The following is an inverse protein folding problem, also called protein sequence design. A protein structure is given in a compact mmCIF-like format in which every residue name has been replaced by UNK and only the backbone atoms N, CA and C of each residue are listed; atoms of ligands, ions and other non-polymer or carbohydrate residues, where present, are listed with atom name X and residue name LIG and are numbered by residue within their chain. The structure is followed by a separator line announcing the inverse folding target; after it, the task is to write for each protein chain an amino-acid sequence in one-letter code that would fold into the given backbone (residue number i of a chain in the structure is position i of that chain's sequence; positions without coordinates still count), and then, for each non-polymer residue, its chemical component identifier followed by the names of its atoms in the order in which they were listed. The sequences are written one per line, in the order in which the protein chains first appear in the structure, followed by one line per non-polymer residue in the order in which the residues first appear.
data_IF_050404024919
#
_entry.id   IF_050404024919
#
_cell.length_a   1.000
_cell.length_b   1.000
_cell.length_c   1.000
_cell.angle_alpha   90.00
_cell.angle_beta   90.00
_cell.angle_gamma   90.00
#
_symmetry.space_group_name_H-M   'P 1'
#
loop_
_entity.id
_entity.type
_entity.pdbx_description
1 polymer ?
#
# COMPACT_ATOMS: atom_id res chain seq x y z
N UNK A 1 -7.16 -16.34 -13.63
CA UNK A 1 -5.96 -15.56 -13.83
C UNK A 1 -5.07 -14.85 -15.04
N UNK A 2 -4.26 -13.93 -14.78
CA UNK A 2 -3.25 -13.85 -16.01
C UNK A 2 -2.71 -14.97 -16.96
N UNK A 3 -2.55 -15.89 -16.09
CA UNK A 3 -2.49 -17.54 -17.38
C UNK A 3 -3.58 -18.13 -17.93
N UNK A 4 -4.79 -17.47 -17.78
CA UNK A 4 -5.82 -17.82 -18.72
C UNK A 4 -6.53 -17.10 -19.49
N UNK A 5 -5.48 -15.48 -19.59
CA UNK A 5 -5.46 -15.00 -20.44
C UNK A 5 -4.19 -14.47 -21.68
N UNK A 6 -3.20 -15.19 -21.29
CA UNK A 6 -1.87 -15.03 -21.37
C UNK A 6 -1.07 -13.88 -21.51
N UNK A 7 -1.50 -13.11 -20.61
CA UNK A 7 -1.29 -11.84 -20.83
C UNK A 7 0.26 -11.66 -19.60
N UNK A 8 1.38 -12.38 -20.29
CA UNK A 8 2.79 -12.65 -19.67
C UNK A 8 3.58 -10.84 -19.89
N UNK A 9 3.25 -9.80 -20.73
CA UNK A 9 4.15 -8.97 -21.63
C UNK A 9 2.98 -7.71 -21.83
N UNK A 10 1.90 -8.06 -21.22
CA UNK A 10 0.94 -6.52 -21.41
C UNK A 10 1.25 -5.76 -19.55
N UNK A 11 1.71 -5.19 -19.32
CA UNK A 11 1.59 -3.48 -18.24
C UNK A 11 0.50 -4.13 -17.49
N UNK A 12 0.41 -5.24 -16.79
CA UNK A 12 -0.78 -5.62 -15.72
C UNK A 12 -0.80 -4.25 -14.47
N UNK A 13 0.99 -4.14 -14.04
CA UNK A 13 0.56 -2.97 -13.11
C UNK A 13 0.80 -1.49 -13.34
N UNK A 14 0.63 -1.21 -14.42
CA UNK A 14 1.42 0.26 -14.86
C UNK A 14 0.37 1.45 -14.34
N UNK A 15 -0.37 1.04 -14.03
CA UNK A 15 -1.66 2.18 -13.20
C UNK A 15 -1.05 2.15 -11.46
N UNK A 16 -0.84 1.00 -10.83
CA UNK A 16 -0.30 1.10 -9.77
C UNK A 16 1.32 0.99 -9.60
N UNK A 17 1.76 0.79 -10.18
CA UNK A 17 3.44 1.34 -10.72
C UNK A 17 3.45 2.83 -10.54
N UNK A 18 2.60 3.56 -11.55
CA UNK A 18 2.80 4.84 -11.67
C UNK A 18 2.46 5.68 -10.29
N UNK A 19 1.05 5.29 -9.99
CA UNK A 19 0.46 6.38 -8.38
C UNK A 19 1.48 5.70 -7.79
N UNK A 20 2.31 4.46 -7.27
CA UNK A 20 3.68 4.23 -6.24
C UNK A 20 4.62 4.92 -6.77
N UNK A 21 4.90 5.40 -8.34
CA UNK A 21 5.62 6.35 -8.40
C UNK A 21 5.45 7.65 -7.66
N UNK A 22 4.04 8.27 -8.35
CA UNK A 22 3.74 9.74 -7.74
C UNK A 22 3.62 9.62 -5.79
N UNK A 23 3.27 8.89 -5.08
CA UNK A 23 2.84 8.59 -3.65
C UNK A 23 4.55 8.99 -3.36
N UNK A 24 5.29 8.01 -4.02
CA UNK A 24 7.46 8.49 -3.78
C UNK A 24 7.42 9.77 -4.13
N UNK A 25 7.06 10.09 -5.10
CA UNK A 25 7.53 11.35 -5.77
C UNK A 25 6.78 13.13 -4.54
N UNK A 26 5.75 12.51 -4.06
CA UNK A 26 4.82 13.39 -3.11
C UNK A 26 5.14 13.30 -1.73
N UNK A 27 6.33 12.37 -1.52
CA UNK A 27 6.58 12.22 0.29
C UNK A 27 5.38 11.62 0.55
N UNK A 28 4.29 10.88 -0.08
CA UNK A 28 3.44 9.94 0.30
C UNK A 28 3.76 8.37 1.41
N UNK A 29 3.63 8.16 2.09
CA UNK A 29 3.85 6.76 2.87
C UNK A 29 3.26 6.01 2.19
N UNK A 30 4.49 4.99 1.28
CA UNK A 30 3.52 3.62 0.69
C UNK A 30 3.19 2.74 1.49
N UNK A 31 2.41 1.78 1.20
CA UNK A 31 2.23 0.51 1.97
C UNK A 31 1.76 -0.34 0.84
N UNK A 32 2.28 -1.89 0.94
CA UNK A 32 2.13 -2.61 0.04
C UNK A 32 1.65 -4.00 1.08
N UNK A 33 0.68 -5.13 0.17
CA UNK A 33 0.03 -6.09 0.70
C UNK A 33 1.38 -7.27 0.40
N UNK A 34 1.96 -7.79 1.18
CA UNK A 34 2.87 -9.10 0.74
C UNK A 34 3.27 -9.91 1.83
N UNK A 35 3.08 -11.05 1.54
CA UNK A 35 3.43 -12.24 2.57
C UNK A 35 4.59 -13.06 1.69
N UNK A 36 6.06 -13.26 2.68
CA UNK A 36 6.91 -13.96 1.33
C UNK A 36 6.65 -15.21 1.41
N UNK A 37 5.67 -16.08 2.69
CA UNK A 37 5.88 -17.14 2.03
C UNK A 37 4.91 -18.01 1.34
N UNK A 38 3.93 -16.82 0.75
CA UNK A 38 2.87 -17.07 0.00
C UNK A 38 2.87 -17.02 -1.59
N UNK A 39 3.74 -15.12 -1.45
CA UNK A 39 3.14 -14.61 -2.44
C UNK A 39 5.01 -14.45 -3.27
N UNK A 40 5.76 -15.27 -2.82
CA UNK A 40 7.34 -15.01 -3.33
C UNK A 40 7.51 -15.70 -4.74
N UNK A 41 7.00 -16.53 -4.70
CA UNK A 41 6.70 -17.53 -6.40
C UNK A 41 5.56 -17.19 -7.32
N UNK A 42 4.54 -16.11 -6.50
CA UNK A 42 3.41 -15.48 -7.68
C UNK A 42 3.84 -14.10 -8.78
N UNK A 43 4.05 -13.99 -9.36
CA UNK A 43 4.48 -13.21 -10.34
C UNK A 43 3.82 -11.87 -10.57
N UNK A 44 2.39 -11.72 -9.64
CA UNK A 44 1.38 -11.03 -9.24
C UNK A 44 1.89 -9.60 -8.26
N UNK A 45 2.92 -10.07 -7.92
CA UNK A 45 3.37 -10.05 -6.49
C UNK A 45 4.88 -8.98 -6.90
N UNK A 46 5.13 -9.04 -8.04
CA UNK A 46 6.67 -8.50 -8.58
C UNK A 46 6.82 -7.06 -8.64
N UNK A 47 5.61 -6.36 -8.73
CA UNK A 47 5.67 -4.98 -8.27
C UNK A 47 6.36 -4.12 -7.31
N UNK A 48 5.69 -5.35 -6.03
CA UNK A 48 5.27 -5.08 -4.28
C UNK A 48 6.72 -5.58 -3.98
N UNK A 49 7.59 -6.62 -4.27
CA UNK A 49 8.68 -7.09 -4.10
C UNK A 49 9.90 -6.16 -4.57
N UNK A 50 9.59 -5.40 -5.91
CA UNK A 50 10.45 -4.23 -6.23
C UNK A 50 10.41 -2.99 -5.57
N UNK A 51 9.13 -3.10 -4.97
CA UNK A 51 9.02 -1.66 -3.86
C UNK A 51 9.62 -1.74 -2.80
N UNK A 52 9.16 -3.12 -1.90
CA UNK A 52 10.07 -3.81 -0.98
C UNK A 52 11.65 -3.39 -0.71
N UNK A 53 12.45 -3.76 -2.15
CA UNK A 53 13.76 -3.59 -2.14
C UNK A 53 13.83 -2.41 -2.41
N UNK A 54 13.06 -1.25 -3.02
CA UNK A 54 13.65 0.04 -3.52
C UNK A 54 13.43 0.93 -2.61
N UNK A 55 12.11 0.58 -1.63
CA UNK A 55 12.34 1.41 -0.19
C UNK A 55 12.04 0.43 1.14
N UNK A 56 13.11 0.97 2.36
CA UNK A 56 13.39 -0.03 3.44
C UNK A 56 12.17 0.18 4.06
N UNK A 57 11.86 1.36 4.27
CA UNK A 57 10.84 2.46 5.23
C UNK A 57 9.49 1.72 4.30
N UNK A 58 8.98 0.96 3.44
CA UNK A 58 8.06 0.49 3.23
C UNK A 58 6.73 -0.32 4.33
N UNK A 59 5.51 0.30 4.22
CA UNK A 59 5.06 -0.59 5.60
C UNK A 59 4.44 -1.95 4.75
N UNK A 60 4.95 -2.89 5.09
CA UNK A 60 4.20 -4.33 4.74
C UNK A 60 2.57 -4.49 5.58
N UNK A 61 2.16 -4.78 4.56
CA UNK A 61 0.87 -5.55 5.23
C UNK A 61 0.16 -6.57 5.23
N UNK A 62 0.80 -7.39 6.31
CA UNK A 62 -0.19 -8.25 6.32
C UNK A 62 -1.45 -8.60 7.19
N UNK A 63 -2.37 -9.82 7.51
CA UNK A 63 -3.04 -9.83 8.11
C UNK A 63 -3.59 -9.68 9.55
N UNK A 64 -2.14 -9.68 10.50
CA UNK A 64 -1.53 -9.26 11.54
C UNK A 64 -1.59 -7.95 11.75
N UNK A 65 -0.60 -7.18 10.89
CA UNK A 65 -0.29 -5.85 10.86
C UNK A 65 -1.51 -4.97 10.77
N UNK A 66 -2.47 -5.14 10.06
CA UNK A 66 -3.74 -4.24 9.46
C UNK A 66 -4.66 -4.36 10.80
N UNK A 67 -4.77 -5.97 11.85
CA UNK A 67 -5.81 -5.85 12.70
C UNK A 67 -5.36 -4.68 13.72
N UNK A 68 -3.83 -4.65 14.23
CA UNK A 68 -3.26 -3.79 15.03
C UNK A 68 -3.08 -2.37 14.62
N UNK A 69 -3.15 -2.33 13.43
CA UNK A 69 -3.45 -0.76 12.88
C UNK A 69 -4.62 -0.05 12.60
N UNK A 70 -6.01 -0.90 12.68
CA UNK A 70 -7.18 -0.90 12.71
C UNK A 70 -7.34 -0.77 14.21
N UNK A 71 -6.92 -1.72 14.78
CA UNK A 71 -6.66 -1.26 16.61
C UNK A 71 -6.59 0.57 17.05
N UNK A 72 -5.17 0.29 16.69
CA UNK A 72 -4.62 1.83 16.38
C UNK A 72 -5.18 3.03 16.17
N UNK A 73 -5.98 2.82 15.13
CA UNK A 73 -6.76 4.21 14.77
C UNK A 73 -8.36 3.83 15.25
N UNK A 74 -8.78 3.01 15.93
CA UNK A 74 -10.13 3.06 16.44
C UNK A 74 -9.54 3.81 17.91
N UNK A 75 -8.45 3.36 18.44
CA UNK A 75 -8.25 4.24 19.87
C UNK A 75 -8.06 5.39 20.02
N UNK A 76 -7.48 5.52 18.53
CA UNK A 76 -7.22 7.34 18.32
C UNK A 76 -8.45 8.09 18.90
N UNK A 77 -9.59 7.63 18.76
CA UNK A 77 -10.75 7.92 18.78
C UNK A 77 -10.84 9.42 19.97
N UNK A 78 -9.82 9.71 20.67
CA UNK A 78 -10.05 10.37 22.05
C UNK A 78 -9.66 11.67 22.01
N UNK A 79 -9.06 12.26 20.45
CA UNK A 79 -8.64 13.68 19.91
C UNK A 79 -10.29 14.18 20.18
N UNK A 80 -9.97 15.50 20.93
CA UNK A 80 -11.17 16.26 20.59
C UNK A 80 -11.66 16.24 19.11
N UNK A 81 -13.03 17.13 18.95
CA UNK A 81 -13.41 17.30 17.36
C UNK A 81 -12.71 18.75 17.54
N UNK A 82 -11.85 18.71 16.45
CA UNK A 82 -11.15 19.81 15.70
C UNK A 82 -12.06 20.66 15.03
N UNK A 83 -12.78 21.58 15.84
CA UNK A 83 -14.17 22.13 15.83
C UNK A 83 -12.98 23.67 14.68
N UNK A 84 -13.18 23.49 13.16
CA UNK A 84 -12.77 24.32 12.60
C UNK A 84 -13.65 25.72 12.69
N UNK A 85 -13.41 26.75 13.39
CA UNK A 85 -14.59 27.84 13.52
C UNK A 85 -14.43 29.03 12.90
N UNK A 86 -13.62 29.16 11.87
CA UNK A 86 -13.39 29.75 10.89
C UNK A 86 -12.74 29.78 9.72
N UNK A 87 -14.28 29.21 8.78
CA UNK A 87 -14.04 28.78 7.50
C UNK A 87 -14.51 30.24 6.36
N UNK A 88 -15.27 31.08 7.09
CA UNK A 88 -15.91 31.95 6.52
C UNK A 88 -15.78 33.85 7.03
N UNK A 89 -14.37 33.65 8.23
CA UNK A 89 -14.01 35.18 8.27
C UNK A 89 -13.16 35.76 7.00
#
# INVERSE_FOLDING_TARGET
SAQRWKLFDQKLDSGARLAMGFAKDYNIPRAVMYDQTLDSNNPMFDLNRQLISEQRDITILTQKSLEELIKKVKSKKNSKPAIQTNLFE
#
